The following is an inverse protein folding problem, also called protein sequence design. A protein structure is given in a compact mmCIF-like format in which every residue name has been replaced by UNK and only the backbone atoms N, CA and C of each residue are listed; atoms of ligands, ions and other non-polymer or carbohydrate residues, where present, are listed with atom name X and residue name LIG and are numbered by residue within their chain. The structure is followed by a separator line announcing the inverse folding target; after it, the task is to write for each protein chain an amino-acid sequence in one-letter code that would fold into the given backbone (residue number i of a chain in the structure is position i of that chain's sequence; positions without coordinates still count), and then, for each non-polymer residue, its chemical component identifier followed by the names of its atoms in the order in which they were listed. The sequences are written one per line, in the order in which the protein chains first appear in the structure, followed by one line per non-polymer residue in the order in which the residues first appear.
data_IF_611904696867
#
_entry.id   IF_611904696867
#
_cell.length_a   1.000
_cell.length_b   1.000
_cell.length_c   1.000
_cell.angle_alpha   90.00
_cell.angle_beta   90.00
_cell.angle_gamma   90.00
#
_symmetry.space_group_name_H-M   'P 1'
#
loop_
_entity.id
_entity.type
_entity.pdbx_description
1 polymer ?
#
# COMPACT_ATOMS: atom_id res chain seq x y z
N UNK A 1 27.41 -60.31 -77.23
CA UNK A 1 28.11 -60.50 -75.67
C UNK A 1 27.24 -59.95 -74.75
N UNK A 2 26.01 -60.88 -73.57
CA UNK A 2 25.34 -60.63 -72.90
C UNK A 2 25.80 -59.91 -71.66
N UNK A 3 25.61 -58.87 -71.25
CA UNK A 3 25.53 -58.52 -69.85
C UNK A 3 24.98 -58.90 -68.96
N UNK A 4 25.63 -60.01 -67.86
CA UNK A 4 24.90 -60.50 -66.46
C UNK A 4 25.13 -59.56 -65.57
N UNK A 5 23.79 -59.35 -65.25
CA UNK A 5 22.81 -58.65 -63.93
C UNK A 5 24.11 -59.63 -62.68
N UNK A 6 24.70 -58.48 -62.14
CA UNK A 6 25.17 -59.10 -60.52
C UNK A 6 23.76 -58.93 -59.75
N UNK A 7 24.19 -60.27 -58.63
CA UNK A 7 22.54 -60.76 -57.69
C UNK A 7 22.52 -59.78 -56.84
N UNK A 8 20.85 -60.25 -56.85
CA UNK A 8 20.06 -60.02 -55.41
C UNK A 8 21.41 -60.28 -53.95
N UNK A 9 21.30 -59.30 -53.83
CA UNK A 9 21.58 -58.87 -52.04
C UNK A 9 21.15 -58.26 -51.03
N UNK A 10 20.46 -59.01 -50.66
CA UNK A 10 19.45 -58.36 -49.24
C UNK A 10 20.32 -57.58 -48.65
N UNK A 11 20.53 -55.94 -48.22
CA UNK A 11 21.24 -55.85 -47.37
C UNK A 11 20.84 -53.83 -48.17
N UNK A 12 19.90 -52.87 -47.92
CA UNK A 12 19.87 -51.98 -47.54
C UNK A 12 20.54 -51.31 -46.52
N UNK A 13 21.81 -50.62 -46.41
CA UNK A 13 22.84 -50.00 -45.75
C UNK A 13 21.91 -48.74 -44.92
N UNK A 14 20.66 -48.43 -45.40
CA UNK A 14 19.99 -46.91 -44.31
C UNK A 14 18.98 -47.60 -44.09
N UNK A 15 18.89 -49.01 -43.74
CA UNK A 15 17.45 -49.33 -42.82
C UNK A 15 18.20 -50.16 -41.42
N UNK A 16 19.11 -48.98 -40.90
CA UNK A 16 18.98 -49.40 -39.49
C UNK A 16 17.86 -48.97 -38.59
N UNK A 17 17.18 -49.98 -38.57
CA UNK A 17 15.56 -49.90 -37.93
C UNK A 17 15.75 -49.27 -36.11
N UNK A 18 15.17 -48.40 -36.44
CA UNK A 18 14.42 -47.39 -35.11
C UNK A 18 13.06 -46.74 -35.85
N UNK A 19 12.35 -47.47 -35.98
CA UNK A 19 10.80 -46.93 -36.69
C UNK A 19 10.50 -47.28 -34.99
N UNK A 20 9.71 -45.73 -35.17
CA UNK A 20 8.73 -45.69 -33.52
C UNK A 20 7.80 -46.72 -33.48
N UNK A 21 8.01 -47.28 -32.09
CA UNK A 21 6.80 -48.76 -31.99
C UNK A 21 5.14 -48.44 -32.33
N UNK A 22 4.87 -49.33 -32.64
CA UNK A 22 4.15 -48.97 -33.61
C UNK A 22 2.80 -49.38 -32.82
N UNK A 23 2.04 -48.05 -32.43
CA UNK A 23 0.88 -47.93 -31.53
C UNK A 23 -0.11 -49.14 -31.52
N UNK A 24 -0.15 -50.02 -32.72
CA UNK A 24 -0.94 -51.13 -32.73
C UNK A 24 -0.16 -52.18 -32.17
N UNK A 25 1.02 -52.41 -32.22
CA UNK A 25 1.78 -53.73 -31.27
C UNK A 25 1.93 -53.22 -29.81
N UNK A 26 1.89 -52.27 -29.33
CA UNK A 26 1.79 -51.42 -28.17
C UNK A 26 0.45 -51.88 -27.75
N UNK A 27 -0.62 -51.25 -28.27
CA UNK A 27 -1.90 -52.10 -28.29
C UNK A 27 -2.48 -53.44 -28.01
N UNK A 28 -2.01 -54.19 -28.96
CA UNK A 28 -2.06 -55.34 -28.70
C UNK A 28 -1.53 -56.28 -27.48
N UNK A 29 -0.14 -55.57 -27.32
CA UNK A 29 0.88 -56.06 -26.27
C UNK A 29 0.22 -56.32 -25.13
N UNK A 30 -0.58 -54.95 -24.56
CA UNK A 30 -1.21 -54.52 -23.98
C UNK A 30 -2.69 -54.91 -23.47
N UNK A 31 -3.62 -55.24 -24.29
CA UNK A 31 -4.56 -56.26 -24.91
C UNK A 31 -4.33 -57.61 -24.43
N UNK A 32 -2.93 -58.15 -24.68
CA UNK A 32 -2.70 -59.24 -24.15
C UNK A 32 -1.96 -59.71 -23.07
N UNK A 33 -1.42 -58.68 -22.35
CA UNK A 33 -1.28 -58.68 -21.36
C UNK A 33 -2.30 -58.27 -19.91
N UNK A 34 -3.41 -57.62 -20.29
CA UNK A 34 -5.04 -57.42 -20.03
C UNK A 34 -5.77 -58.96 -19.48
N UNK A 35 -5.31 -59.34 -20.98
CA UNK A 35 -6.29 -60.76 -20.94
C UNK A 35 -5.20 -62.05 -20.31
N UNK A 36 -4.25 -62.02 -20.00
CA UNK A 36 -3.38 -62.83 -19.08
C UNK A 36 -3.56 -62.19 -17.60
N UNK A 37 -3.72 -61.47 -17.34
CA UNK A 37 -4.06 -60.76 -16.02
C UNK A 37 -5.56 -61.21 -15.67
N UNK A 38 -6.58 -60.66 -16.22
CA UNK A 38 -8.12 -60.53 -16.43
C UNK A 38 -8.08 -61.98 -16.63
N UNK A 39 -7.86 -63.18 -17.52
CA UNK A 39 -8.43 -64.42 -17.97
C UNK A 39 -7.37 -65.51 -17.33
N UNK A 40 -7.00 -65.41 -15.84
CA UNK A 40 -6.14 -65.97 -15.19
C UNK A 40 -7.11 -67.23 -14.54
N UNK A 41 -6.57 -68.61 -15.09
CA UNK A 41 -6.99 -69.50 -14.17
C UNK A 41 -7.62 -70.73 -15.42
N UNK A 42 -6.82 -71.41 -15.89
CA UNK A 42 -6.97 -73.28 -15.68
C UNK A 42 -7.64 -74.01 -17.40
N UNK A 43 -6.41 -74.74 -17.22
CA UNK A 43 -6.37 -75.91 -18.43
C UNK A 43 -7.61 -76.42 -18.73
N UNK A 44 -7.32 -76.83 -19.74
CA UNK A 44 -7.97 -78.57 -20.56
C UNK A 44 -9.21 -78.72 -20.06
N UNK A 45 -10.66 -78.41 -20.53
CA UNK A 45 -10.92 -79.66 -21.08
C UNK A 45 -12.59 -79.72 -20.85
N UNK A 46 -12.98 -79.89 -22.70
CA UNK A 46 -14.48 -80.34 -23.25
C UNK A 46 -15.69 -79.50 -22.28
N UNK A 47 -16.46 -79.13 -22.58
CA UNK A 47 -17.77 -78.83 -22.01
C UNK A 47 -18.34 -77.92 -22.41
N UNK A 48 -19.24 -77.86 -23.49
CA UNK A 48 -20.61 -77.01 -24.56
C UNK A 48 -21.34 -77.03 -22.90
N UNK A 49 -21.05 -75.80 -22.28
CA UNK A 49 -22.66 -75.13 -21.80
C UNK A 49 -22.54 -73.38 -21.99
N UNK A 50 -23.66 -72.87 -22.83
CA UNK A 50 -24.21 -71.61 -22.94
C UNK A 50 -24.24 -71.20 -21.65
N UNK A 51 -23.86 -69.93 -21.14
CA UNK A 51 -23.44 -69.12 -20.01
C UNK A 51 -23.39 -67.92 -20.08
N UNK A 52 -24.31 -66.83 -20.13
CA UNK A 52 -24.36 -65.80 -19.66
C UNK A 52 -23.49 -64.86 -20.07
N UNK A 53 -23.01 -64.15 -20.93
CA UNK A 53 -22.11 -62.66 -21.39
C UNK A 53 -21.81 -61.97 -20.07
N UNK A 54 -22.44 -62.37 -18.59
CA UNK A 54 -22.44 -60.67 -17.87
C UNK A 54 -20.83 -60.87 -17.10
N UNK A 55 -19.70 -61.63 -17.40
CA UNK A 55 -18.75 -61.24 -16.82
C UNK A 55 -17.79 -60.53 -17.95
N UNK A 56 -18.10 -60.56 -18.82
CA UNK A 56 -17.65 -59.46 -20.16
C UNK A 56 -17.74 -58.03 -19.42
N UNK A 57 -19.05 -57.92 -19.61
CA UNK A 57 -19.56 -56.73 -19.06
C UNK A 57 -19.30 -55.82 -18.02
N UNK A 58 -19.38 -57.03 -17.09
CA UNK A 58 -18.99 -56.82 -15.82
C UNK A 58 -17.62 -55.84 -15.75
N UNK A 59 -16.37 -56.97 -16.03
CA UNK A 59 -15.22 -56.22 -16.91
C UNK A 59 -15.20 -55.05 -17.43
N UNK A 60 -15.49 -54.70 -18.65
CA UNK A 60 -15.70 -53.35 -19.04
C UNK A 60 -16.54 -52.53 -18.26
N UNK A 61 -17.14 -52.58 -17.66
CA UNK A 61 -17.89 -51.70 -16.45
C UNK A 61 -17.02 -51.02 -15.53
N UNK A 62 -16.36 -52.11 -14.51
CA UNK A 62 -14.95 -52.15 -13.50
C UNK A 62 -13.89 -51.47 -14.62
N UNK A 63 -13.66 -51.90 -15.54
CA UNK A 63 -12.38 -50.87 -16.23
C UNK A 63 -13.30 -49.60 -16.84
N UNK A 64 -14.39 -48.95 -16.80
CA UNK A 64 -14.72 -48.12 -17.24
C UNK A 64 -14.89 -47.17 -15.96
N UNK A 65 -15.24 -48.22 -14.63
CA UNK A 65 -15.63 -46.69 -13.66
C UNK A 65 -14.09 -46.58 -13.02
N UNK A 66 -12.77 -47.33 -13.58
CA UNK A 66 -11.93 -47.28 -13.15
C UNK A 66 -11.08 -45.86 -13.61
N UNK A 67 -11.57 -45.93 -14.96
CA UNK A 67 -10.80 -44.68 -15.90
C UNK A 67 -11.77 -43.32 -15.25
N UNK A 68 -12.78 -43.40 -15.14
CA UNK A 68 -14.06 -42.16 -14.41
C UNK A 68 -12.99 -42.14 -13.08
N UNK A 69 -13.29 -42.89 -12.27
CA UNK A 69 -12.36 -42.52 -10.75
C UNK A 69 -11.05 -41.85 -11.49
N UNK A 70 -9.98 -42.07 -12.18
CA UNK A 70 -8.59 -41.76 -12.22
C UNK A 70 -8.78 -40.24 -13.25
N UNK A 71 -10.03 -39.73 -14.15
CA UNK A 71 -10.39 -38.80 -14.64
C UNK A 71 -10.04 -38.03 -13.51
N UNK A 72 -11.82 -38.08 -12.93
CA UNK A 72 -11.75 -37.42 -11.81
C UNK A 72 -10.87 -37.04 -10.51
N UNK A 73 -9.96 -37.67 -10.49
CA UNK A 73 -8.59 -37.58 -9.48
C UNK A 73 -8.04 -37.12 -9.74
N UNK A 74 -7.40 -36.44 -10.99
CA UNK A 74 -6.88 -35.16 -11.40
C UNK A 74 -7.22 -33.86 -11.48
N UNK A 75 -6.77 -32.98 -10.75
CA UNK A 75 -6.91 -31.70 -10.35
C UNK A 75 -5.66 -30.82 -10.90
N UNK A 76 -5.77 -29.96 -11.54
CA UNK A 76 -5.12 -28.59 -11.70
C UNK A 76 -5.29 -27.33 -11.18
N UNK A 77 -4.26 -27.04 -9.95
CA UNK A 77 -4.53 -25.81 -9.28
C UNK A 77 -3.49 -24.25 -10.15
N UNK A 78 -4.36 -23.81 -10.52
CA UNK A 78 -3.30 -22.40 -10.90
C UNK A 78 -2.57 -21.91 -9.85
N UNK A 79 -1.43 -20.83 -10.65
CA UNK A 79 -0.20 -20.68 -9.66
C UNK A 79 -0.96 -19.84 -8.61
N UNK A 80 -1.97 -18.72 -9.45
CA UNK A 80 -2.70 -17.82 -8.21
C UNK A 80 -3.66 -18.49 -7.03
N UNK A 81 -3.88 -19.19 -7.53
CA UNK A 81 -4.57 -20.32 -6.40
C UNK A 81 -3.91 -21.28 -5.51
N UNK A 82 -4.25 -21.42 -4.29
CA UNK A 82 -4.56 -22.61 -3.52
C UNK A 82 -6.25 -23.46 -3.38
N UNK A 83 -5.72 -24.44 -3.47
CA UNK A 83 -6.59 -25.72 -3.50
C UNK A 83 -6.93 -26.50 -1.95
N UNK A 84 -8.47 -26.01 -1.41
CA UNK A 84 -8.94 -26.36 -0.21
C UNK A 84 -9.17 -27.39 -0.51
N UNK A 85 -9.18 -28.94 0.16
CA UNK A 85 -9.58 -30.14 0.26
C UNK A 85 -10.29 -30.32 1.71
N UNK A 86 -11.52 -30.68 1.06
CA UNK A 86 -12.60 -31.43 2.43
C UNK A 86 -12.31 -32.66 2.16
N UNK A 87 -12.64 -33.35 3.04
CA UNK A 87 -12.49 -35.42 3.18
C UNK A 87 -14.03 -35.34 4.20
N UNK A 88 -15.41 -35.47 3.18
CA UNK A 88 -16.43 -35.62 4.24
C UNK A 88 -17.09 -34.52 4.78
N UNK A 89 -16.76 -33.07 4.54
CA UNK A 89 -16.63 -31.98 4.46
C UNK A 89 -16.21 -31.35 5.52
N UNK A 90 -15.09 -31.86 6.14
CA UNK A 90 -14.28 -31.24 7.53
C UNK A 90 -12.71 -31.10 6.26
N UNK A 91 -12.07 -30.02 6.94
CA UNK A 91 -10.33 -29.80 6.25
C UNK A 91 -9.96 -31.01 6.47
N UNK A 92 -8.97 -30.99 5.11
CA UNK A 92 -8.22 -32.41 5.41
C UNK A 92 -6.61 -32.03 4.89
N UNK A 93 -6.47 -30.70 4.09
CA UNK A 93 -5.19 -30.64 3.53
C UNK A 93 -5.35 -29.69 2.56
N UNK A 94 -4.01 -28.54 2.57
CA UNK A 94 -3.87 -27.90 1.44
C UNK A 94 -3.40 -28.12 0.44
N UNK A 95 -4.39 -27.62 -1.20
CA UNK A 95 -3.09 -27.91 -2.14
C UNK A 95 -2.01 -26.70 -2.97
N UNK A 96 -0.85 -27.15 -2.91
CA UNK A 96 0.08 -25.96 -3.63
C UNK A 96 -0.42 -26.10 -5.36
N UNK A 97 0.01 -24.39 -5.73
CA UNK A 97 0.03 -24.75 -7.29
C UNK A 97 0.39 -25.89 -8.41
N UNK A 98 -0.33 -26.56 -9.46
CA UNK A 98 0.11 -27.51 -9.89
C UNK A 98 -0.37 -28.67 -10.39
N UNK A 99 -0.66 -29.48 -10.38
CA UNK A 99 -1.01 -30.87 -10.78
C UNK A 99 -1.11 -31.72 -9.51
N UNK A 100 -2.22 -31.76 -8.92
CA UNK A 100 -2.80 -32.54 -7.36
C UNK A 100 -3.81 -33.69 -7.82
N UNK A 101 -3.34 -34.54 -7.09
CA UNK A 101 -3.98 -35.80 -7.25
C UNK A 101 -5.38 -35.78 -5.73
N UNK A 102 -6.68 -36.30 -5.90
CA UNK A 102 -7.08 -36.05 -5.21
C UNK A 102 -8.13 -37.38 -4.97
N UNK A 103 -8.60 -37.58 -3.98
CA UNK A 103 -9.84 -38.89 -3.64
C UNK A 103 -11.22 -38.21 -4.79
N UNK A 104 -11.81 -39.09 -5.38
CA UNK A 104 -13.04 -38.20 -6.22
C UNK A 104 -14.20 -38.09 -5.53
N UNK A 105 -15.12 -37.48 -5.97
CA UNK A 105 -16.22 -37.23 -5.60
C UNK A 105 -17.16 -38.47 -5.23
N UNK A 106 -17.62 -39.08 -4.05
CA UNK A 106 -17.98 -37.61 -3.11
C UNK A 106 -16.49 -37.85 -2.63
N UNK A 107 -16.05 -38.09 -1.86
CA UNK A 107 -15.02 -38.31 -0.93
C UNK A 107 -14.39 -37.21 -0.34
N UNK A 108 -13.91 -36.80 -1.80
CA UNK A 108 -13.15 -35.37 -1.52
C UNK A 108 -13.99 -34.38 -2.90
N UNK A 109 -13.71 -33.37 -2.04
CA UNK A 109 -14.37 -31.71 -2.95
C UNK A 109 -13.24 -30.98 -2.54
N UNK A 110 -12.64 -30.05 -3.83
CA UNK A 110 -11.46 -29.36 -3.57
C UNK A 110 -12.56 -27.68 -3.89
N UNK A 111 -12.30 -27.00 -3.14
CA UNK A 111 -12.66 -25.70 -3.39
C UNK A 111 -11.66 -24.96 -3.74
N UNK A 112 -10.88 -23.96 -5.02
CA UNK A 112 -9.94 -23.22 -5.17
C UNK A 112 -10.31 -21.71 -4.44
N UNK A 113 -9.05 -21.26 -3.92
CA UNK A 113 -8.53 -20.00 -3.53
C UNK A 113 -7.81 -18.95 -4.46
N UNK A 114 -8.41 -17.86 -4.39
CA UNK A 114 -7.18 -17.24 -5.21
C UNK A 114 -6.50 -16.41 -3.98
N UNK A 115 -4.99 -16.69 -3.67
CA UNK A 115 -4.71 -15.87 -3.07
C UNK A 115 -3.86 -14.83 -3.12
N UNK A 116 -3.61 -14.88 -4.85
CA UNK A 116 -2.74 -13.92 -5.06
C UNK A 116 -3.32 -12.42 -5.52
N UNK A 117 -4.79 -12.48 -5.71
CA UNK A 117 -5.39 -11.66 -5.72
C UNK A 117 -5.90 -10.70 -5.04
N UNK A 118 -5.49 -9.24 -5.16
CA UNK A 118 -5.65 -8.28 -4.11
C UNK A 118 -7.23 -8.28 -4.34
N UNK A 119 -7.95 -7.70 -3.49
CA UNK A 119 -9.07 -7.54 -3.42
C UNK A 119 -9.18 -5.94 -2.84
N UNK A 120 -10.67 -5.45 -2.80
CA UNK A 120 -10.71 -3.77 -2.64
C UNK A 120 -12.00 -3.69 -2.17
N UNK A 121 -12.07 -2.99 -1.27
CA UNK A 121 -13.37 -3.11 -0.32
C UNK A 121 -13.42 -1.22 0.13
N UNK A 122 -14.72 -0.64 -0.62
CA UNK A 122 -14.70 0.62 -0.05
C UNK A 122 -16.00 0.88 0.56
N UNK A 123 -15.71 1.30 2.10
CA UNK A 123 -16.84 2.18 3.03
C UNK A 123 -16.55 3.34 3.44
N UNK A 124 -17.58 4.06 3.79
CA UNK A 124 -18.14 5.40 4.43
C UNK A 124 -18.62 4.96 5.86
N UNK A 125 -17.86 5.66 7.14
CA UNK A 125 -18.16 5.53 8.15
C UNK A 125 -18.81 7.00 8.80
N UNK A 126 -18.95 7.61 10.09
CA UNK A 126 -18.94 8.47 10.50
C UNK A 126 -18.34 7.95 11.91
N UNK A 127 -17.47 9.12 12.43
CA UNK A 127 -16.85 8.96 13.68
C UNK A 127 -16.78 10.01 14.33
N UNK A 128 -16.65 10.10 15.96
CA UNK A 128 -16.13 11.22 16.69
C UNK A 128 -14.72 10.97 16.95
N UNK A 129 -14.29 12.58 16.44
CA UNK A 129 -13.09 12.76 17.40
C UNK A 129 -12.63 13.30 18.41
N UNK A 130 -11.44 12.60 18.70
CA UNK A 130 -10.85 13.61 20.37
C UNK A 130 -11.57 14.42 20.65
N UNK A 131 -12.09 15.93 20.01
CA UNK A 131 -12.63 16.86 20.37
C UNK A 131 -13.75 17.03 20.14
N UNK A 132 -14.75 15.68 20.23
CA UNK A 132 -15.71 15.53 20.04
C UNK A 132 -16.64 16.14 18.61
N UNK A 133 -16.01 16.22 17.51
CA UNK A 133 -16.58 16.50 16.73
C UNK A 133 -17.46 15.28 15.46
N UNK A 134 -18.44 15.45 14.66
CA UNK A 134 -18.56 14.45 13.68
C UNK A 134 -18.06 14.43 12.83
N UNK A 135 -17.26 13.79 11.94
CA UNK A 135 -16.54 13.22 10.87
C UNK A 135 -16.77 12.14 9.76
N UNK A 136 -17.17 12.46 8.93
CA UNK A 136 -17.38 10.92 7.82
C UNK A 136 -16.32 10.95 7.17
N UNK A 137 -15.87 9.85 6.90
CA UNK A 137 -14.75 8.79 6.56
C UNK A 137 -15.14 8.06 5.10
N UNK A 138 -14.62 8.37 3.90
CA UNK A 138 -14.50 7.19 3.15
C UNK A 138 -13.53 6.56 2.62
N UNK A 139 -13.54 5.26 3.32
CA UNK A 139 -11.67 4.58 3.23
C UNK A 139 -12.10 2.89 2.27
N UNK A 140 -10.87 2.86 1.89
CA UNK A 140 -10.25 1.45 0.97
C UNK A 140 -9.57 0.87 1.80
N UNK A 141 -9.70 -0.17 1.50
CA UNK A 141 -9.04 -1.40 2.00
C UNK A 141 -8.75 -2.30 0.80
N UNK A 142 -7.47 -2.28 0.85
CA UNK A 142 -6.87 -3.57 0.02
C UNK A 142 -6.60 -4.53 0.82
N UNK A 143 -6.68 -5.96 0.42
CA UNK A 143 -6.41 -7.19 1.18
C UNK A 143 -6.31 -8.67 0.33
N UNK A 144 -5.47 -9.33 0.37
CA UNK A 144 -5.47 -10.65 -0.19
C UNK A 144 -5.51 -11.74 1.08
N UNK A 145 -5.85 -12.97 0.42
CA UNK A 145 -5.72 -14.33 1.38
C UNK A 145 -4.07 -14.48 1.18
N UNK A 146 -3.83 -14.86 2.79
CA UNK A 146 -2.71 -15.19 3.25
C UNK A 146 -2.80 -16.64 3.16
N UNK A 147 -4.05 -17.41 4.05
CA UNK A 147 -4.01 -18.47 4.23
C UNK A 147 -5.64 -19.02 4.16
N UNK A 148 -5.79 -19.60 2.68
CA UNK A 148 -6.94 -20.30 2.18
C UNK A 148 -7.74 -21.04 3.30
N UNK A 149 -7.28 -21.84 3.85
CA UNK A 149 -7.64 -22.80 5.09
C UNK A 149 -8.67 -21.74 6.09
N UNK A 150 -7.78 -20.93 6.41
CA UNK A 150 -8.45 -19.94 7.82
C UNK A 150 -9.52 -19.11 7.05
N UNK A 151 -9.16 -18.24 5.64
CA UNK A 151 -10.26 -17.56 5.05
C UNK A 151 -11.60 -18.72 5.13
N UNK A 152 -11.91 -19.51 4.71
CA UNK A 152 -13.13 -19.91 4.49
C UNK A 152 -13.84 -20.75 5.99
N UNK A 153 -13.21 -21.11 6.75
CA UNK A 153 -13.71 -22.01 7.93
C UNK A 153 -13.32 -21.25 8.99
N UNK A 154 -12.37 -19.96 8.93
CA UNK A 154 -12.23 -19.13 10.66
C UNK A 154 -13.64 -18.48 10.96
N UNK A 155 -13.89 -17.19 9.54
CA UNK A 155 -14.32 -16.55 9.42
C UNK A 155 -16.50 -16.74 8.59
N UNK A 156 -17.42 -16.40 8.89
CA UNK A 156 -18.48 -17.06 8.22
C UNK A 156 -18.30 -15.79 6.90
N UNK A 157 -18.08 -14.84 7.20
CA UNK A 157 -17.97 -13.61 6.01
C UNK A 157 -16.86 -13.00 5.99
N UNK A 158 -15.86 -13.50 5.48
CA UNK A 158 -14.85 -12.43 5.23
C UNK A 158 -14.41 -11.15 4.85
N UNK A 159 -15.53 -11.13 4.26
CA UNK A 159 -15.48 -9.38 3.47
C UNK A 159 -16.12 -8.47 4.33
N UNK A 160 -16.95 -8.65 4.62
CA UNK A 160 -18.16 -8.41 6.06
C UNK A 160 -17.16 -8.08 7.36
N UNK A 161 -16.40 -9.15 7.48
CA UNK A 161 -15.30 -8.74 8.54
C UNK A 161 -14.33 -7.39 8.70
N UNK A 162 -13.86 -7.67 7.61
CA UNK A 162 -12.56 -6.53 6.93
C UNK A 162 -13.57 -5.48 7.00
N UNK A 163 -14.88 -5.38 6.91
CA UNK A 163 -15.21 -3.61 7.12
C UNK A 163 -15.30 -3.57 8.26
N UNK A 164 -15.57 -4.78 9.06
CA UNK A 164 -16.46 -3.95 10.94
C UNK A 164 -14.75 -3.96 11.37
N UNK A 165 -14.02 -4.84 11.16
CA UNK A 165 -12.62 -4.90 11.77
C UNK A 165 -11.92 -2.98 11.41
N UNK A 166 -12.37 -3.40 10.16
CA UNK A 166 -11.37 -1.67 9.48
C UNK A 166 -12.53 -0.53 10.01
N UNK A 167 -13.50 -0.45 9.92
CA UNK A 167 -14.06 0.55 10.95
C UNK A 167 -13.85 0.39 12.69
N UNK A 168 -13.83 -0.23 12.91
CA UNK A 168 -13.62 -0.73 14.50
C UNK A 168 -11.77 -0.21 14.22
N UNK A 169 -11.17 -0.34 13.86
CA UNK A 169 -9.46 0.34 13.62
C UNK A 169 -9.58 1.88 13.12
N UNK A 170 -10.43 1.95 12.60
CA UNK A 170 -10.25 3.80 12.07
C UNK A 170 -11.05 4.29 12.87
N UNK A 171 -11.73 4.11 13.74
CA UNK A 171 -12.46 4.47 14.88
C UNK A 171 -11.60 4.70 15.96
N UNK A 172 -11.10 3.75 16.67
CA UNK A 172 -9.66 3.99 17.44
C UNK A 172 -8.91 4.99 16.77
N UNK A 173 -7.99 4.72 15.99
CA UNK A 173 -7.35 6.18 15.49
C UNK A 173 -7.79 7.29 15.34
N UNK A 174 -8.76 7.51 14.81
CA UNK A 174 -9.70 8.46 14.80
C UNK A 174 -9.87 9.01 15.86
N UNK A 175 -10.62 8.67 17.34
CA UNK A 175 -11.26 9.25 18.60
C UNK A 175 -9.99 9.05 19.38
N UNK A 176 -8.83 8.91 18.91
CA UNK A 176 -7.59 9.61 19.55
C UNK A 176 -6.60 10.98 18.95
N UNK A 177 -7.49 11.39 18.16
CA UNK A 177 -7.12 12.40 17.14
C UNK A 177 -7.96 13.79 17.24
N UNK A 178 -7.71 15.18 16.75
CA UNK A 178 -8.40 16.09 16.16
C UNK A 178 -8.56 16.65 15.20
N UNK A 179 -9.92 16.41 15.43
CA UNK A 179 -10.24 17.16 14.09
C UNK A 179 -9.49 17.73 12.93
N UNK A 180 -8.66 19.28 13.64
CA UNK A 180 -8.35 19.76 12.68
C UNK A 180 -6.91 19.18 12.51
N UNK A 181 -6.33 18.39 13.13
CA UNK A 181 -4.96 17.41 12.51
C UNK A 181 -5.27 16.83 11.26
N UNK A 182 -6.59 16.21 11.74
CA UNK A 182 -6.91 15.23 10.45
C UNK A 182 -7.33 15.86 8.98
N UNK A 183 -7.94 16.98 9.31
CA UNK A 183 -8.44 17.81 8.20
C UNK A 183 -7.26 18.36 7.25
N UNK A 184 -6.19 19.30 8.01
CA UNK A 184 -4.93 19.96 7.72
C UNK A 184 -3.98 18.39 6.90
N UNK A 185 -4.44 17.45 7.11
CA UNK A 185 -3.87 16.03 6.31
C UNK A 185 -2.61 16.41 7.40
N UNK A 186 -1.76 16.77 8.25
CA UNK A 186 -0.56 16.86 8.57
C UNK A 186 -0.63 15.43 9.80
N UNK A 187 -1.64 14.83 10.20
CA UNK A 187 -1.62 13.50 11.00
C UNK A 187 -2.11 12.32 10.02
N UNK A 188 -2.95 12.32 8.96
CA UNK A 188 -3.48 11.19 8.03
C UNK A 188 -2.92 10.29 7.62
N UNK A 189 -1.22 10.64 7.43
CA UNK A 189 -0.72 9.53 7.16
C UNK A 189 -0.40 8.28 8.22
N UNK A 190 0.07 9.10 9.49
CA UNK A 190 0.20 8.62 10.72
C UNK A 190 -1.28 7.25 11.27
N UNK A 191 -2.49 8.53 11.31
CA UNK A 191 -3.62 7.59 11.09
C UNK A 191 -3.90 6.37 10.48
N UNK A 192 -3.15 6.64 9.02
CA UNK A 192 -3.51 5.72 8.04
C UNK A 192 -2.32 4.38 8.34
N UNK A 193 -1.40 4.38 8.67
CA UNK A 193 -0.60 3.78 9.35
C UNK A 193 -0.86 3.11 10.54
N UNK A 194 -1.19 3.93 11.70
CA UNK A 194 -1.66 3.18 12.71
C UNK A 194 -3.26 2.33 11.87
N UNK A 195 -4.02 2.70 11.37
CA UNK A 195 -5.18 1.83 11.47
C UNK A 195 -4.77 0.59 10.62
N UNK A 196 -4.05 0.76 9.65
CA UNK A 196 -3.77 -0.51 8.84
C UNK A 196 -2.64 -1.49 10.16
N UNK A 197 -2.05 -1.06 11.04
CA UNK A 197 -1.67 -1.71 11.94
C UNK A 197 -2.59 -2.50 12.97
N UNK A 198 -3.77 -1.41 13.78
CA UNK A 198 -4.65 -2.25 14.64
C UNK A 198 -5.04 -3.54 13.42
N UNK A 199 -5.91 -2.73 12.14
CA UNK A 199 -6.94 -3.64 11.37
C UNK A 199 -6.04 -4.82 11.41
N UNK A 200 -4.93 -4.94 10.46
CA UNK A 200 -3.80 -6.72 10.73
C UNK A 200 -3.46 -7.17 11.85
N UNK A 201 -4.01 -6.56 13.38
CA UNK A 201 -3.92 -7.18 14.43
C UNK A 201 -5.40 -7.97 14.84
N UNK A 202 -5.77 -7.28 14.45
CA UNK A 202 -7.36 -7.52 15.02
C UNK A 202 -8.00 -8.88 14.23
N UNK A 203 -7.49 -8.85 12.58
CA UNK A 203 -7.78 -9.53 11.54
C UNK A 203 -7.23 -11.06 11.70
N UNK A 204 -5.66 -10.97 12.48
CA UNK A 204 -4.52 -12.02 13.14
C UNK A 204 -5.09 -12.38 14.17
N UNK A 205 -5.69 -11.77 15.42
CA UNK A 205 -6.34 -12.18 16.61
C UNK A 205 -7.61 -12.90 15.70
N UNK A 206 -8.09 -12.50 15.35
CA UNK A 206 -9.86 -13.40 14.29
C UNK A 206 -8.84 -14.89 13.65
N UNK A 207 -8.03 -14.82 13.64
CA UNK A 207 -7.31 -15.91 12.18
C UNK A 207 -7.91 -15.79 11.32
N UNK A 208 -8.35 -14.51 10.73
CA UNK A 208 -9.02 -14.54 9.54
C UNK A 208 -8.07 -14.84 7.83
N UNK A 209 -7.18 -14.88 7.93
CA UNK A 209 -6.14 -15.36 7.21
C UNK A 209 -6.20 -14.69 6.06
N UNK A 210 -6.56 -13.11 6.66
CA UNK A 210 -6.03 -12.09 5.64
C UNK A 210 -4.86 -11.24 5.75
N UNK A 211 -4.28 -11.08 4.66
CA UNK A 211 -3.30 -9.95 4.78
C UNK A 211 -3.73 -8.44 4.49
N UNK A 212 -3.45 -7.60 5.14
CA UNK A 212 -4.13 -6.32 4.38
C UNK A 212 -2.66 -5.53 3.85
N UNK A 213 -2.82 -5.24 2.22
CA UNK A 213 -1.50 -4.63 1.36
C UNK A 213 -1.98 -3.24 1.73
N UNK A 214 -2.71 -2.98 1.27
CA UNK A 214 -2.81 -1.12 1.75
C UNK A 214 -4.21 -0.66 2.71
N UNK A 215 -4.15 0.22 3.68
CA UNK A 215 -5.56 1.27 3.79
C UNK A 215 -5.10 2.52 3.36
N UNK A 216 -6.29 3.09 2.92
CA UNK A 216 -6.04 4.53 1.88
C UNK A 216 -7.21 4.81 2.55
N UNK A 217 -7.14 6.42 3.28
CA UNK A 217 -8.19 7.36 3.09
C UNK A 217 -8.53 7.95 2.16
N UNK A 218 -9.63 7.73 1.21
CA UNK A 218 -9.95 8.64 0.09
C UNK A 218 -10.17 10.11 0.27
N UNK A 219 -11.34 10.17 1.33
CA UNK A 219 -11.83 11.16 1.92
C UNK A 219 -12.56 11.38 2.86
N UNK A 220 -12.25 12.72 3.77
CA UNK A 220 -12.68 12.81 5.36
C UNK A 220 -13.38 14.55 4.80
N UNK A 221 -14.82 14.76 5.46
CA UNK A 221 -15.66 15.18 5.59
C UNK A 221 -16.69 15.41 6.24
N UNK A 222 -16.69 16.87 6.55
CA UNK A 222 -18.13 17.85 7.58
C UNK A 222 -19.54 16.99 7.11
N UNK A 223 -20.37 16.40 7.88
CA UNK A 223 -21.91 15.54 7.56
C UNK A 223 -22.00 17.08 7.13
N UNK A 224 -23.18 16.71 6.16
CA UNK A 224 -24.40 18.27 5.74
C UNK A 224 -24.76 19.22 6.41
N UNK A 225 -25.06 18.63 7.79
CA UNK A 225 -26.07 19.12 8.71
C UNK A 225 -25.07 19.72 9.34
N UNK A 226 -24.09 19.99 9.69
CA UNK A 226 -23.07 20.81 10.21
C UNK A 226 -21.81 21.54 9.90
N UNK A 227 -21.80 21.09 8.42
CA UNK A 227 -20.69 21.80 7.81
C UNK A 227 -20.98 23.35 7.80
N UNK A 228 -22.22 24.37 7.85
CA UNK A 228 -22.51 25.54 7.82
C UNK A 228 -21.86 26.11 9.41
N UNK A 229 -22.28 25.55 9.93
CA UNK A 229 -21.67 25.56 11.18
C UNK A 229 -20.12 25.88 11.71
N UNK A 230 -19.79 24.84 11.27
CA UNK A 230 -18.57 24.69 10.73
C UNK A 230 -17.64 25.86 10.24
N UNK A 231 -18.49 26.04 8.97
CA UNK A 231 -17.49 27.20 8.07
C UNK A 231 -17.50 28.37 8.77
N UNK A 232 -18.87 28.84 9.70
CA UNK A 232 -18.62 29.77 10.58
C UNK A 232 -17.57 30.20 11.66
N UNK A 233 -17.07 28.62 12.29
CA UNK A 233 -16.13 28.84 13.05
C UNK A 233 -14.85 28.82 12.39
N UNK A 234 -14.26 28.53 11.44
CA UNK A 234 -13.33 28.07 10.88
C UNK A 234 -13.08 29.57 10.02
N UNK A 235 -13.68 30.12 9.34
CA UNK A 235 -14.16 31.95 9.13
C UNK A 235 -14.02 32.65 10.46
N UNK A 236 -14.25 32.68 11.66
CA UNK A 236 -14.17 33.24 12.77
C UNK A 236 -12.61 33.23 13.14
N UNK A 237 -11.70 32.30 12.83
CA UNK A 237 -10.69 31.84 13.20
C UNK A 237 -9.98 32.18 12.28
N UNK A 238 -9.79 32.38 10.97
CA UNK A 238 -9.28 33.11 9.98
C UNK A 238 -9.50 34.36 10.14
N UNK A 239 -10.11 34.99 10.77
CA UNK A 239 -10.66 36.96 10.92
C UNK A 239 -9.79 36.81 12.22
N UNK A 240 -9.81 36.23 12.98
CA UNK A 240 -8.92 36.36 14.28
C UNK A 240 -7.26 36.25 13.84
N UNK A 241 -6.85 35.57 13.05
CA UNK A 241 -5.82 35.64 12.56
C UNK A 241 -5.18 36.55 11.50
N UNK A 242 -6.56 37.15 10.45
CA UNK A 242 -6.18 38.11 10.02
C UNK A 242 -5.98 39.64 10.69
N UNK A 243 -6.91 39.67 12.07
CA UNK A 243 -7.16 40.86 12.62
C UNK A 243 -5.25 40.73 13.30
N UNK A 244 -5.14 39.36 13.94
CA UNK A 244 -3.83 39.92 14.32
C UNK A 244 -2.83 40.07 14.28
N UNK A 245 -2.38 39.79 12.29
CA UNK A 245 -1.64 39.68 11.53
C UNK A 245 -1.73 41.48 10.78
N UNK A 246 -2.50 41.85 10.79
CA UNK A 246 -3.68 43.56 10.46
C UNK A 246 -3.00 44.13 11.92
N UNK A 247 -2.97 43.90 12.62
CA UNK A 247 -2.49 44.40 13.72
C UNK A 247 -0.93 44.80 13.99
N UNK A 248 -0.05 43.50 13.62
CA UNK A 248 1.15 43.15 13.56
C UNK A 248 1.89 44.11 12.26
N UNK A 249 1.55 44.03 11.82
CA UNK A 249 1.98 44.68 10.24
C UNK A 249 1.67 46.84 10.44
N UNK A 250 0.48 46.68 11.32
CA UNK A 250 0.14 48.31 11.55
C UNK A 250 1.60 48.46 12.55
N UNK A 251 1.44 47.60 13.90
CA UNK A 251 2.58 48.17 15.05
C UNK A 251 3.88 48.36 14.32
N UNK A 252 4.19 47.29 13.57
CA UNK A 252 5.47 46.96 12.56
C UNK A 252 6.14 48.39 11.54
N UNK A 253 5.03 49.25 11.34
CA UNK A 253 5.15 49.57 10.48
C UNK A 253 4.83 51.75 11.24
N UNK A 254 4.24 51.59 12.36
CA UNK A 254 4.01 52.59 13.21
C UNK A 254 5.54 52.94 14.26
N UNK A 255 5.67 51.83 14.77
CA UNK A 255 6.59 51.89 16.22
C UNK A 255 7.99 52.43 15.56
N UNK A 256 8.60 51.68 14.16
CA UNK A 256 9.98 52.17 14.22
C UNK A 256 9.64 53.31 13.60
N UNK A 257 8.93 53.64 12.71
CA UNK A 257 8.79 55.28 12.25
C UNK A 257 8.57 56.23 13.37
N UNK A 258 7.98 55.81 14.46
CA UNK A 258 7.91 56.68 15.59
C UNK A 258 9.24 56.98 15.99
N UNK A 259 10.20 55.65 16.33
CA UNK A 259 11.42 55.85 17.01
C UNK A 259 12.12 56.57 16.34
N UNK A 260 12.02 56.31 14.78
CA UNK A 260 13.04 57.37 13.49
C UNK A 260 12.84 58.76 13.79
N UNK A 261 11.52 58.94 13.87
CA UNK A 261 11.03 60.58 13.88
C UNK A 261 11.79 61.01 15.72
N UNK A 262 11.89 60.58 16.46
CA UNK A 262 12.18 60.38 17.96
C UNK A 262 13.65 60.71 18.04
N UNK A 263 14.44 59.60 17.10
CA UNK A 263 15.58 59.92 17.36
C UNK A 263 16.27 60.79 16.42
N UNK A 264 15.62 61.10 15.19
CA UNK A 264 15.82 62.48 14.38
C UNK A 264 15.82 64.01 15.04
N UNK A 265 14.50 64.21 15.91
CA UNK A 265 14.45 65.12 16.88
C UNK A 265 15.65 65.46 18.07
N UNK A 266 15.87 64.08 18.56
CA UNK A 266 17.61 64.05 19.02
C UNK A 266 18.45 64.35 18.57
N UNK A 267 19.12 64.13 17.78
CA UNK A 267 19.91 64.08 17.08
C UNK A 267 20.45 65.87 16.36
N UNK A 268 19.07 66.12 15.93
CA UNK A 268 18.61 67.82 15.95
C UNK A 268 19.03 68.78 16.68
N UNK A 269 18.30 68.04 17.66
CA UNK A 269 18.57 68.99 19.14
C UNK A 269 20.04 69.05 19.64
N UNK A 270 20.87 67.48 19.74
CA UNK A 270 21.84 67.47 19.91
C UNK A 270 23.35 68.68 18.52
N UNK A 271 22.68 67.96 17.49
CA UNK A 271 23.55 69.31 16.74
C UNK A 271 23.45 70.49 16.75
N UNK A 272 22.06 71.12 17.26
CA UNK A 272 21.67 72.56 17.22
C UNK A 272 22.89 72.72 18.45
N UNK A 273 23.04 72.02 19.54
CA UNK A 273 23.45 72.70 20.62
C UNK A 273 25.13 72.59 20.73
N UNK A 274 25.44 71.50 19.78
CA UNK A 274 27.00 71.34 19.22
C UNK A 274 27.36 72.45 18.28
N UNK A 275 26.40 72.80 17.53
CA UNK A 275 26.52 74.16 16.32
C UNK A 275 26.52 75.43 17.57
N UNK A 276 25.68 75.63 18.21
CA UNK A 276 25.81 76.49 19.57
C UNK A 276 26.95 77.11 20.29
N UNK A 277 27.23 76.27 20.41
CA UNK A 277 28.82 75.48 21.26
C UNK A 277 30.00 76.04 20.83
N UNK A 278 29.83 75.79 19.39
CA UNK A 278 31.07 75.90 18.84
C UNK A 278 31.41 77.47 18.12
N UNK A 279 29.68 77.97 17.14
CA UNK A 279 29.52 79.71 17.43
C UNK A 279 30.15 80.05 18.53
N UNK A 280 29.94 79.60 19.86
CA UNK A 280 29.90 80.83 21.23
C UNK A 280 32.07 80.59 21.28
N UNK A 281 32.61 79.55 21.24
CA UNK A 281 33.63 79.32 21.50
C UNK A 281 34.54 79.92 19.90
N UNK A 282 34.08 79.89 18.91
CA UNK A 282 34.94 80.61 17.78
C UNK A 282 34.74 82.35 18.16
N UNK A 283 33.80 82.41 18.70
CA UNK A 283 33.19 83.86 18.84
C UNK A 283 34.50 84.43 19.93
N UNK A 284 34.16 83.41 20.69
CA UNK A 284 35.47 83.41 21.81
C UNK A 284 37.03 83.29 21.81
N UNK A 285 37.42 82.68 20.99
CA UNK A 285 38.69 82.49 20.39
C UNK A 285 38.91 83.85 19.35
N UNK A 286 37.96 83.99 18.48
CA UNK A 286 38.00 85.48 17.72
C UNK A 286 38.67 86.44 17.94
N UNK A 287 37.40 87.05 19.73
CA UNK A 287 37.45 88.39 20.24
C UNK A 287 39.11 88.15 21.38
N UNK A 288 39.73 86.95 21.73
CA UNK A 288 41.42 86.94 22.35
C UNK A 288 41.90 87.16 21.38
N UNK A 289 41.93 86.13 20.27
CA UNK A 289 42.79 86.73 19.55
C UNK A 289 43.34 88.04 18.83
N UNK A 290 41.95 88.72 18.90
CA UNK A 290 42.12 90.21 18.40
C UNK A 290 42.26 91.20 19.58
N UNK A 291 42.11 90.92 21.19
CA UNK A 291 42.41 91.33 21.87
C UNK A 291 43.93 91.45 22.15
N UNK A 292 44.55 89.49 21.59
CA UNK A 292 45.92 89.63 21.87
C UNK A 292 46.95 90.47 20.51
N UNK A 293 46.32 90.48 19.37
CA UNK A 293 46.79 90.78 18.18
C UNK A 293 46.51 93.01 18.84
N UNK A 294 46.09 93.68 19.48
CA UNK A 294 45.98 94.86 20.04
C UNK A 294 46.68 95.11 21.15
N UNK A 295 47.41 94.12 21.58
CA UNK A 295 48.35 94.23 23.06
C UNK A 295 49.58 94.52 22.23
N UNK A 296 50.15 93.99 21.42
CA UNK A 296 51.17 93.52 20.18
C UNK A 296 51.19 95.12 19.32
N UNK A 297 50.36 95.40 19.33
CA UNK A 297 50.08 97.10 18.27
C UNK A 297 50.63 98.11 19.56
N UNK A 298 50.26 98.05 21.13
CA UNK A 298 50.42 98.78 21.92
C UNK A 298 51.95 99.07 22.10
N UNK A 299 52.14 97.55 22.20
CA UNK A 299 53.57 97.64 23.24
C UNK A 299 54.96 97.64 22.14
N UNK A 300 54.68 97.96 20.33
CA UNK A 300 55.43 98.20 19.51
C UNK A 300 56.09 99.90 19.38
N UNK A 301 55.46 101.02 20.25
CA UNK A 301 55.30 102.29 19.90
C UNK A 301 56.07 103.32 21.06
N UNK A 302 57.30 102.67 21.26
CA UNK A 302 58.55 103.18 22.64
C UNK A 302 59.76 103.08 22.22
N UNK A 303 60.38 104.33 21.12
CA UNK A 303 62.07 104.23 21.48
C UNK A 303 62.23 104.87 20.23
N UNK A 304 62.55 105.61 20.10
CA UNK A 304 62.94 106.93 20.63
C UNK A 304 64.64 107.37 19.53
N UNK A 305 64.23 108.58 19.16
CA UNK A 305 65.15 109.29 19.10
C UNK A 305 67.00 109.39 19.34
N UNK A 306 67.77 110.09 18.33
CA UNK A 306 68.60 110.64 18.91
C UNK A 306 70.03 110.52 18.16
N UNK A 307 69.92 111.56 17.63
CA UNK A 307 71.56 112.03 16.40
C UNK A 307 71.75 111.43 14.71
#
# INVERSE_FOLDING_TARGET
MPWKEPGKGDKDPWNSGDQPPDLDEVFKNVNNRLKSIFGGGGGSNRGKKSGNGSGGIFSVLLVALVLWIGFDSVHIVDEAEQGVVLRFGKYNRTLSPGINLTIPRPFETMIPVNVSSIRSLEDRGHMLTEDENLVEFIYKVQFRVSAAQDFLFKVRDPETTVKQAAESALRESVGTNRMDAILEGTQRETIRIETQRVLQETLDLYQAGIFISEFNLEDVNVPAQVREAYSDVIRAREDKERFIEEARVHANSVVPEARGQAARIEQEAEAYRASTIALAEGCLLYTSDAADDTQFVVGGGGGGGGW
#
